data_IF_573773322960
#
_entry.id   IF_573773322960
#
_cell.length_a   1.000
_cell.length_b   1.000
_cell.length_c   1.000
_cell.angle_alpha   90.00
_cell.angle_beta   90.00
_cell.angle_gamma   90.00
#
_symmetry.space_group_name_H-M   'P 1'
#
loop_
_entity.id
_entity.type
_entity.pdbx_description
1 polymer ?
#
# COMPACT_ATOMS: atom_id res chain seq x y z
N UNK A 1 -0.52 -1.39 21.28
CA UNK A 1 0.85 -1.54 20.96
C UNK A 1 1.07 -1.37 19.62
N UNK A 2 1.92 -0.94 19.22
CA UNK A 2 2.61 -0.98 17.89
C UNK A 2 3.13 -2.21 17.09
N UNK A 3 2.10 -3.27 17.02
CA UNK A 3 2.92 -4.47 16.35
C UNK A 3 3.65 -4.63 15.42
N UNK A 4 4.44 -5.27 15.33
CA UNK A 4 5.34 -5.78 14.57
C UNK A 4 4.59 -5.27 12.65
N UNK A 5 5.19 -3.97 11.75
CA UNK A 5 5.28 -3.40 10.78
C UNK A 5 5.83 -3.76 9.72
N UNK A 6 6.15 -4.85 9.58
CA UNK A 6 7.30 -5.54 8.42
C UNK A 6 6.66 -6.80 7.82
N UNK A 7 6.50 -6.37 6.50
CA UNK A 7 5.61 -7.71 5.55
C UNK A 7 7.27 -8.04 5.14
N UNK A 8 6.76 -9.39 4.42
CA UNK A 8 7.20 -10.33 3.22
C UNK A 8 6.72 -9.63 1.66
N UNK A 9 7.56 -9.69 0.61
CA UNK A 9 6.96 -9.02 -0.72
C UNK A 9 5.67 -10.03 -1.24
N UNK A 10 5.60 -11.13 -0.29
CA UNK A 10 4.89 -12.21 -0.36
C UNK A 10 3.40 -11.99 0.16
N UNK A 11 2.89 -11.11 1.25
CA UNK A 11 2.17 -10.98 2.72
C UNK A 11 1.73 -9.63 1.76
N UNK A 12 2.30 -8.95 0.46
CA UNK A 12 1.88 -7.65 0.27
C UNK A 12 1.90 -7.25 -1.32
N UNK A 13 1.98 -8.88 -1.60
CA UNK A 13 1.73 -8.92 -3.08
C UNK A 13 2.82 -8.52 -4.37
N UNK A 14 3.81 -8.17 -4.09
CA UNK A 14 5.01 -7.33 -4.72
C UNK A 14 6.37 -8.07 -4.57
N UNK A 15 7.08 -7.54 -5.82
CA UNK A 15 8.63 -8.56 -5.27
C UNK A 15 9.26 -7.95 -4.60
N UNK A 16 10.18 -8.52 -4.54
CA UNK A 16 11.45 -8.50 -3.82
C UNK A 16 12.82 -7.66 -3.68
N UNK A 17 12.27 -6.58 -4.47
CA UNK A 17 13.83 -6.00 -5.66
C UNK A 17 14.19 -4.59 -4.21
N UNK A 18 13.07 -4.09 -3.60
CA UNK A 18 13.32 -3.07 -2.33
C UNK A 18 13.68 -3.65 -1.06
N UNK A 19 12.93 -4.90 -0.98
CA UNK A 19 13.03 -5.59 0.47
C UNK A 19 14.31 -6.13 0.44
N UNK A 20 15.58 -6.76 -0.26
CA UNK A 20 16.76 -7.12 -0.49
C UNK A 20 17.52 -6.35 0.12
N UNK A 21 16.89 -4.82 -0.64
CA UNK A 21 18.44 -3.99 0.15
C UNK A 21 17.77 -3.80 1.74
N UNK A 22 16.81 -4.14 2.32
CA UNK A 22 17.01 -3.67 4.06
C UNK A 22 17.56 -4.68 5.05
N UNK A 23 17.95 -4.66 6.38
CA UNK A 23 18.35 -5.81 6.80
C UNK A 23 17.96 -7.12 7.12
N UNK A 24 16.19 -6.79 6.89
CA UNK A 24 15.38 -7.32 7.46
C UNK A 24 14.53 -8.21 6.17
N UNK A 25 15.25 -7.48 5.14
CA UNK A 25 14.86 -8.08 4.12
C UNK A 25 12.81 -7.99 3.70
N UNK A 26 12.61 -6.62 4.26
CA UNK A 26 11.16 -6.85 4.26
C UNK A 26 10.84 -5.17 4.18
N UNK A 27 9.32 -5.12 4.06
CA UNK A 27 8.85 -3.50 3.28
C UNK A 27 8.30 -3.58 5.10
N UNK A 28 7.90 -1.95 5.05
CA UNK A 28 7.29 -0.98 6.47
C UNK A 28 6.20 -0.71 6.08
N UNK A 29 4.93 -0.99 6.67
CA UNK A 29 3.85 -0.29 6.66
C UNK A 29 3.80 0.56 6.63
N UNK A 30 3.95 2.00 5.26
CA UNK A 30 3.46 3.18 5.95
C UNK A 30 2.76 3.83 6.80
N UNK A 31 2.72 4.89 7.45
CA UNK A 31 1.40 5.30 8.35
C UNK A 31 0.56 6.15 7.20
N UNK A 32 -0.76 5.32 7.26
CA UNK A 32 -1.54 6.20 6.64
C UNK A 32 -2.17 7.44 6.95
N UNK A 33 -2.29 8.09 8.05
CA UNK A 33 -2.29 9.02 8.97
C UNK A 33 -1.76 10.21 7.80
N UNK A 34 -2.51 11.28 6.92
CA UNK A 34 -1.77 12.24 6.61
C UNK A 34 -1.44 11.73 4.86
N UNK A 35 -1.77 10.56 4.41
CA UNK A 35 -1.14 9.50 3.12
C UNK A 35 -1.21 10.52 2.06
N UNK A 36 -2.36 11.70 1.73
CA UNK A 36 -2.44 12.35 0.61
C UNK A 36 -1.00 13.40 1.03
N UNK A 37 -0.35 14.02 1.82
CA UNK A 37 0.62 14.52 1.94
C UNK A 37 1.84 14.06 1.15
N UNK A 38 2.03 12.82 0.75
CA UNK A 38 2.74 11.55 0.23
C UNK A 38 2.53 11.14 -1.35
N UNK A 39 1.80 11.64 -2.20
CA UNK A 39 1.57 11.44 -3.32
C UNK A 39 2.43 11.88 -4.30
N UNK A 40 3.41 12.64 -4.11
CA UNK A 40 4.59 12.89 -5.50
C UNK A 40 5.35 11.81 -5.69
N UNK A 41 5.60 11.45 -6.98
CA UNK A 41 6.34 10.74 -7.68
C UNK A 41 5.80 9.39 -7.11
N UNK A 42 4.29 9.19 -6.72
CA UNK A 42 3.10 8.05 -6.79
C UNK A 42 3.49 7.27 -5.37
N UNK A 43 2.91 6.41 -5.23
CA UNK A 43 2.77 5.54 -3.71
C UNK A 43 3.88 4.03 -3.86
N UNK A 44 4.36 3.47 -2.46
CA UNK A 44 5.83 2.69 -2.38
C UNK A 44 6.35 3.69 -2.86
N UNK A 45 8.19 3.19 -2.30
CA UNK A 45 8.97 3.31 -2.62
C UNK A 45 9.79 3.67 -3.70
N UNK A 46 9.53 2.98 -4.56
CA UNK A 46 9.63 3.07 -6.02
C UNK A 46 8.43 3.72 -7.45
N UNK A 47 7.31 4.58 -6.63
CA UNK A 47 6.15 4.82 -6.98
C UNK A 47 5.08 4.01 -8.27
N UNK A 48 6.00 2.43 -7.70
CA UNK A 48 4.64 1.70 -8.35
C UNK A 48 3.52 1.84 -9.03
N UNK A 49 2.84 2.06 -7.90
CA UNK A 49 1.55 3.09 -8.32
C UNK A 49 1.48 4.33 -8.08
N UNK A 50 0.96 4.62 -9.23
CA UNK A 50 0.74 5.92 -9.58
C UNK A 50 -0.21 7.46 -8.87
N UNK A 51 -1.26 6.32 -8.27
CA UNK A 51 -2.57 6.60 -7.54
C UNK A 51 -2.95 5.92 -6.18
N UNK A 52 -3.95 6.71 -5.46
CA UNK A 52 -4.07 5.79 -4.10
C UNK A 52 -5.41 4.87 -4.84
N UNK A 53 -6.36 5.11 -5.78
CA UNK A 53 -6.81 4.04 -6.50
C UNK A 53 -6.09 2.69 -7.30
N UNK A 54 -4.98 3.02 -7.34
CA UNK A 54 -3.54 1.62 -8.21
C UNK A 54 -3.80 1.25 -6.79
N UNK A 55 -3.46 1.70 -5.50
CA UNK A 55 -3.28 1.18 -4.57
C UNK A 55 -4.20 0.13 -3.92
N UNK A 56 -5.00 0.47 -3.77
CA UNK A 56 -6.50 0.38 -3.50
C UNK A 56 -6.95 -1.02 -4.59
N UNK A 57 -7.09 -0.69 -5.84
CA UNK A 57 -7.30 -1.93 -6.53
C UNK A 57 -6.31 -2.93 -6.73
N UNK A 58 -4.87 -3.14 -6.29
CA UNK A 58 -4.23 -4.18 -6.11
C UNK A 58 -4.18 -5.09 -4.96
N UNK A 59 -4.80 -4.24 -4.05
CA UNK A 59 -5.11 -5.22 -2.69
C UNK A 59 -6.43 -5.79 -2.98
N UNK A 60 -7.20 -5.23 -3.52
CA UNK A 60 -8.99 -5.69 -3.84
C UNK A 60 -8.48 -7.28 -4.77
N UNK A 61 -7.40 -7.18 -5.17
CA UNK A 61 -6.90 -8.24 -6.59
C UNK A 61 -6.22 -9.08 -6.00
N UNK A 62 -5.20 -8.59 -4.99
CA UNK A 62 -4.25 -9.42 -4.66
C UNK A 62 -5.08 -10.16 -3.40
N UNK A 63 -5.84 -9.96 -2.41
CA UNK A 63 -6.38 -10.42 -1.47
C UNK A 63 -7.65 -11.02 -1.83
N UNK A 64 -8.51 -10.99 -3.13
CA UNK A 64 -9.49 -11.86 -3.70
C UNK A 64 -11.07 -10.74 -2.81
N UNK A 65 -10.71 -9.54 -2.83
CA UNK A 65 -12.08 -8.66 -2.03
C UNK A 65 -12.83 -8.92 -2.48
N UNK A 66 -13.56 -8.54 -4.04
CA UNK A 66 -14.69 -8.62 -4.68
C UNK A 66 -15.09 -7.15 -4.11
N UNK A 67 -14.73 -6.33 -3.96
CA UNK A 67 -14.66 -4.81 -3.88
C UNK A 67 -16.03 -4.28 -4.83
N UNK A 68 -16.87 -3.71 -4.81
CA UNK A 68 -17.48 -2.81 -6.07
C UNK A 68 -16.44 -1.31 -6.24
N UNK A 69 -17.25 -1.21 -7.58
CA UNK A 69 -16.35 0.32 -7.79
C UNK A 69 -16.60 1.12 -6.75
N UNK A 70 -18.42 1.18 -6.07
CA UNK A 70 -18.25 2.48 -5.14
C UNK A 70 -17.37 2.36 -3.80
N UNK A 71 -17.04 0.95 -3.20
CA UNK A 71 -16.02 0.84 -1.91
C UNK A 71 -14.78 1.07 -2.15
N UNK A 72 -14.92 0.65 -3.12
CA UNK A 72 -13.18 1.20 -3.93
C UNK A 72 -13.31 2.68 -3.80
N UNK A 73 -13.75 3.46 -4.22
CA UNK A 73 -13.86 4.83 -4.39
C UNK A 73 -14.00 5.65 -2.75
N UNK A 74 -14.97 5.00 -2.18
CA UNK A 74 -15.26 5.14 -0.86
C UNK A 74 -13.85 4.87 -0.05
N UNK A 75 -13.48 4.24 -0.02
CA UNK A 75 -12.04 3.26 0.83
C UNK A 75 -11.03 4.27 0.80
N UNK A 76 -10.59 4.75 -0.87
CA UNK A 76 -9.56 5.88 -1.43
C UNK A 76 -10.10 7.36 -0.62
N UNK A 77 -11.29 7.70 -0.17
CA UNK A 77 -11.75 8.95 0.13
C UNK A 77 -11.24 9.25 1.60
N UNK A 78 -12.07 7.73 2.12
CA UNK A 78 -11.58 7.14 3.83
C UNK A 78 -10.24 7.73 3.96
N UNK A 79 -9.12 6.80 2.98
CA UNK A 79 -8.07 6.83 3.32
C UNK A 79 -6.89 8.13 3.24
N UNK A 80 -7.51 9.10 2.35
CA UNK A 80 -7.43 10.72 2.33
C UNK A 80 -7.67 11.42 3.73
N UNK A 81 -8.78 10.96 4.65
CA UNK A 81 -9.13 11.93 5.20
C UNK A 81 -8.37 11.16 6.59
N UNK A 82 -7.66 10.75 7.07
CA UNK A 82 -7.03 10.17 8.28
C UNK A 82 -5.63 11.22 8.44
#
# INVERSE_FOLDING_TARGET
>A
EPGWNMHTPEEIGIDAFQAKRSPDERYRTAPLRGLWTHTKGGFYHDGRFATLADVVEHYDDFMDLGLSAREKADLAEYLKSL
#
